data_IF_787350070746
#
_entry.id   IF_787350070746
#
_cell.length_a   1.000
_cell.length_b   1.000
_cell.length_c   1.000
_cell.angle_alpha   90.00
_cell.angle_beta   90.00
_cell.angle_gamma   90.00
#
_symmetry.space_group_name_H-M   'P 1'
#
loop_
_entity.id
_entity.type
_entity.pdbx_description
1 polymer ?
#
# COMPACT_ATOMS: atom_id res chain seq x y z
N UNK A 1 -19.45 -8.29 14.67
CA UNK A 1 -18.81 -7.02 15.02
C UNK A 1 -18.75 -6.44 14.28
N UNK A 2 -19.54 -5.19 14.67
CA UNK A 2 -19.80 -3.97 13.52
C UNK A 2 -17.91 -3.10 13.49
N UNK A 3 -17.72 -2.81 12.51
CA UNK A 3 -16.97 -1.98 11.98
C UNK A 3 -17.09 -1.10 12.95
N UNK A 4 -15.44 -0.62 13.09
CA UNK A 4 -15.13 0.35 14.39
C UNK A 4 -15.79 1.66 13.87
N UNK A 5 -16.36 2.19 14.10
CA UNK A 5 -17.23 3.99 13.85
C UNK A 5 -16.36 4.95 14.58
N UNK A 6 -14.58 4.40 14.05
CA UNK A 6 -13.74 5.19 14.35
C UNK A 6 -13.88 6.83 14.07
N UNK A 7 -14.26 7.51 15.05
CA UNK A 7 -14.08 8.84 14.81
C UNK A 7 -12.58 9.15 14.81
N UNK A 8 -12.64 9.09 13.72
CA UNK A 8 -10.62 9.72 13.09
C UNK A 8 -10.05 10.74 14.33
N UNK A 9 -9.55 10.68 15.25
CA UNK A 9 -8.93 12.01 16.32
C UNK A 9 -8.27 12.66 15.34
N UNK A 10 -8.37 13.97 15.68
CA UNK A 10 -7.72 15.00 14.80
C UNK A 10 -6.11 15.32 15.71
N UNK A 11 -5.43 14.10 14.76
CA UNK A 11 -3.94 13.88 15.51
C UNK A 11 -3.32 14.98 16.15
N UNK A 12 -3.44 15.98 14.97
CA UNK A 12 -2.26 17.09 15.43
C UNK A 12 -1.07 16.96 14.66
N UNK A 13 -1.35 15.68 13.96
CA UNK A 13 -0.03 15.73 12.59
C UNK A 13 -0.09 16.46 11.57
N UNK A 14 1.40 17.17 11.55
CA UNK A 14 1.20 17.58 10.49
C UNK A 14 1.17 17.24 8.69
N UNK A 15 0.48 17.25 8.65
CA UNK A 15 0.48 16.58 7.26
C UNK A 15 0.90 16.95 6.01
N UNK A 16 1.62 16.35 5.29
CA UNK A 16 2.01 17.16 4.22
C UNK A 16 1.77 16.52 3.06
N UNK A 17 1.02 17.29 2.31
CA UNK A 17 0.38 16.67 0.77
C UNK A 17 1.07 17.19 -0.15
N UNK A 18 0.90 16.14 -1.35
CA UNK A 18 2.07 16.29 -2.56
C UNK A 18 0.11 15.85 -3.25
N UNK A 19 0.28 16.86 -4.13
CA UNK A 19 -1.33 16.88 -4.47
C UNK A 19 -1.06 16.17 -6.03
N UNK A 20 -2.69 15.86 -5.64
CA UNK A 20 -2.65 14.72 -6.50
C UNK A 20 -2.23 12.90 -6.37
N UNK A 21 -0.87 13.08 -5.41
CA UNK A 21 -0.26 12.27 -5.45
C UNK A 21 -0.49 11.18 -4.23
N UNK A 22 0.06 11.97 -2.77
CA UNK A 22 -0.35 11.49 -1.38
C UNK A 22 -0.16 12.15 -0.42
N UNK A 23 -0.94 11.81 0.57
CA UNK A 23 -0.65 12.76 1.90
C UNK A 23 0.62 11.83 2.32
N UNK A 24 1.69 12.73 3.25
CA UNK A 24 2.54 12.51 4.06
C UNK A 24 1.72 12.46 5.45
N UNK A 25 1.71 11.21 6.06
CA UNK A 25 1.29 11.12 7.80
C UNK A 25 1.95 11.31 8.53
N UNK A 26 3.16 10.09 8.43
CA UNK A 26 3.94 10.19 9.42
C UNK A 26 5.67 10.28 8.94
N UNK A 27 6.42 10.30 9.67
CA UNK A 27 8.21 10.29 9.30
C UNK A 27 8.97 9.78 10.44
N UNK A 28 9.36 8.85 10.59
CA UNK A 28 10.10 7.55 11.23
C UNK A 28 11.48 8.17 10.38
N UNK A 29 12.82 7.56 11.60
CA UNK A 29 14.23 7.84 11.12
C UNK A 29 14.67 6.88 10.11
N UNK A 30 13.93 5.85 9.69
CA UNK A 30 13.97 4.67 8.72
C UNK A 30 13.51 5.06 7.85
N UNK A 31 11.64 5.21 7.41
CA UNK A 31 10.99 5.33 6.90
C UNK A 31 9.70 6.07 6.97
N UNK A 32 9.40 6.13 6.15
CA UNK A 32 7.57 7.30 5.95
C UNK A 32 6.39 6.22 5.38
N UNK A 33 5.28 6.92 6.44
CA UNK A 33 4.07 6.70 5.72
C UNK A 33 3.31 7.62 5.53
N UNK A 34 3.25 7.19 4.01
CA UNK A 34 2.50 7.80 3.21
C UNK A 34 1.02 7.33 2.94
N UNK A 35 -0.08 8.26 2.69
CA UNK A 35 -1.53 7.93 2.09
C UNK A 35 -1.07 7.88 0.42
N UNK A 36 -1.22 6.85 -0.22
CA UNK A 36 -1.48 7.18 -1.57
C UNK A 36 -2.61 7.26 -1.96
N UNK A 37 -2.86 8.00 -2.81
CA UNK A 37 -4.43 8.94 -4.04
C UNK A 37 -4.31 7.28 -5.04
N UNK A 38 -5.70 7.19 -5.22
CA UNK A 38 -5.97 6.40 -6.37
C UNK A 38 -5.59 6.46 -7.20
N UNK A 39 -5.07 5.78 -8.85
CA UNK A 39 -4.92 6.08 -9.92
C UNK A 39 -3.42 6.44 -9.63
N UNK A 40 -2.53 6.77 -9.20
CA UNK A 40 -1.03 6.87 -8.80
C UNK A 40 -0.37 5.27 -9.19
N UNK A 41 0.34 5.40 -10.26
CA UNK A 41 1.11 4.51 -10.38
C UNK A 41 2.19 4.13 -9.20
N UNK A 42 3.05 2.89 -9.06
CA UNK A 42 3.94 2.59 -7.86
C UNK A 42 5.03 3.09 -8.93
N UNK A 43 5.55 2.18 -9.90
CA UNK A 43 6.56 2.48 -11.02
C UNK A 43 6.23 3.51 -11.73
N UNK A 44 7.37 4.11 -12.55
CA UNK A 44 7.09 4.59 -13.86
C UNK A 44 6.31 3.68 -14.44
N UNK A 45 5.06 4.55 -15.45
CA UNK A 45 4.69 3.33 -16.36
C UNK A 45 4.62 3.99 -17.66
N UNK A 46 5.03 3.75 -18.64
CA UNK A 46 5.03 4.69 -19.79
C UNK A 46 5.58 5.80 -19.93
N UNK A 47 6.32 6.63 -19.45
CA UNK A 47 6.82 8.23 -18.91
C UNK A 47 5.98 8.68 -18.04
N UNK A 48 4.91 8.35 -17.57
CA UNK A 48 4.42 8.73 -16.12
C UNK A 48 5.31 8.62 -14.30
N UNK A 49 5.52 9.57 -13.74
CA UNK A 49 6.64 8.89 -12.63
C UNK A 49 5.87 8.47 -11.77
N UNK A 50 6.49 7.02 -11.49
CA UNK A 50 5.86 6.63 -10.05
C UNK A 50 5.61 7.39 -8.89
N UNK A 51 4.84 7.18 -7.80
CA UNK A 51 4.89 7.85 -6.37
C UNK A 51 6.46 8.03 -5.70
N UNK A 52 7.04 6.99 -5.73
CA UNK A 52 8.54 7.31 -5.71
C UNK A 52 9.08 8.12 -6.03
N UNK A 53 9.32 8.60 -7.57
CA UNK A 53 9.51 9.65 -8.02
C UNK A 53 8.89 10.83 -7.62
N UNK A 54 7.87 11.09 -7.63
CA UNK A 54 6.89 12.33 -7.00
C UNK A 54 7.96 12.86 -5.39
N UNK A 55 7.94 11.57 -4.77
CA UNK A 55 8.32 11.76 -3.49
C UNK A 55 10.10 12.75 -3.72
N UNK A 56 10.57 11.55 -4.68
CA UNK A 56 11.99 12.04 -4.87
C UNK A 56 12.54 13.67 -5.11
N UNK A 57 11.24 13.99 -6.39
CA UNK A 57 11.37 15.14 -6.75
C UNK A 57 11.08 15.79 -5.80
N UNK A 58 9.58 16.45 -4.73
CA UNK A 58 9.42 16.90 -3.76
C UNK A 58 10.24 17.39 -2.96
N UNK A 59 11.54 15.92 -2.46
CA UNK A 59 12.32 16.21 -1.38
C UNK A 59 13.82 15.86 -1.97
N UNK A 60 14.27 16.61 -2.61
CA UNK A 60 15.95 16.20 -3.58
C UNK A 60 16.53 15.86 -2.28
N UNK A 61 16.46 16.31 -1.12
CA UNK A 61 17.46 15.92 -0.31
C UNK A 61 17.34 14.60 0.45
N UNK A 62 16.57 14.01 0.26
CA UNK A 62 16.21 12.66 0.70
C UNK A 62 16.18 11.74 -0.38
N UNK A 63 16.21 10.58 0.26
CA UNK A 63 16.13 9.13 -0.81
C UNK A 63 15.17 7.97 -0.42
N UNK A 64 14.34 8.01 -1.32
CA UNK A 64 13.15 6.87 -0.85
C UNK A 64 13.15 5.54 -1.76
N UNK A 65 13.02 4.80 -1.13
CA UNK A 65 13.01 3.32 -1.67
C UNK A 65 11.77 2.64 -1.57
N UNK A 66 11.39 2.13 -2.80
CA UNK A 66 9.80 1.15 -2.56
C UNK A 66 10.53 -0.25 -1.74
N UNK A 67 9.50 -0.70 -0.85
CA UNK A 67 9.27 -1.70 0.03
C UNK A 67 8.73 -2.17 -0.02
N UNK A 68 7.06 -2.17 -0.29
CA UNK A 68 6.23 -2.74 -1.04
C UNK A 68 5.18 -2.11 -2.02
N UNK A 69 4.30 -2.61 -2.37
CA UNK A 69 3.63 -1.96 -3.53
C UNK A 69 1.80 -1.80 -3.07
N UNK A 70 0.81 -0.72 -3.77
CA UNK A 70 -0.21 -0.84 -3.94
C UNK A 70 -0.07 -0.97 -5.70
N UNK A 71 -1.72 -1.63 -6.09
CA UNK A 71 -1.55 -1.61 -7.19
C UNK A 71 -2.31 -0.21 -7.75
N UNK A 72 -2.67 0.50 -9.01
CA UNK A 72 -2.75 1.38 -9.65
C UNK A 72 -4.05 2.34 -8.72
N UNK A 73 -5.25 1.14 -8.91
CA UNK A 73 -6.14 2.24 -8.72
C UNK A 73 -6.37 2.11 -6.77
N UNK A 74 -5.67 1.21 -5.99
CA UNK A 74 -5.88 0.74 -4.71
C UNK A 74 -5.24 2.14 -3.74
N UNK A 75 -5.56 2.87 -3.42
CA UNK A 75 -5.20 3.88 -2.16
C UNK A 75 -5.50 3.28 -1.08
N UNK A 76 -3.98 4.60 -0.23
CA UNK A 76 -3.87 4.11 1.33
C UNK A 76 -2.58 3.84 1.61
N UNK A 77 -2.79 3.41 3.18
CA UNK A 77 -1.25 3.50 3.32
C UNK A 77 -0.16 2.27 2.69
N UNK A 78 1.20 3.48 2.64
CA UNK A 78 2.48 2.70 2.09
C UNK A 78 3.73 3.05 2.84
N UNK A 79 4.57 2.56 2.83
CA UNK A 79 5.82 2.77 3.43
C UNK A 79 6.55 2.72 2.36
N UNK A 80 7.87 3.94 2.72
CA UNK A 80 8.71 4.15 1.49
C UNK A 80 9.87 4.01 2.67
N UNK A 81 11.08 3.78 2.27
CA UNK A 81 12.16 3.63 2.88
C UNK A 81 13.50 4.33 2.75
N UNK A 82 13.95 5.32 3.75
CA UNK A 82 14.69 6.32 3.14
C UNK A 82 16.29 6.11 3.34
N UNK A 83 16.76 4.67 3.80
CA UNK A 83 18.07 3.71 3.27
C UNK A 83 17.80 2.58 2.63
N UNK A 84 18.97 1.97 2.37
CA UNK A 84 18.85 0.70 2.12
C UNK A 84 19.01 -0.70 3.53
N UNK A 85 19.41 0.37 4.39
CA UNK A 85 19.14 -0.99 5.29
C UNK A 85 18.43 -1.03 5.77
N UNK A 86 17.31 0.22 5.84
CA UNK A 86 15.75 0.38 6.67
C UNK A 86 14.94 -0.11 5.54
N UNK A 87 15.13 -0.46 3.81
CA UNK A 87 14.37 -1.00 2.63
C UNK A 87 14.68 -2.99 3.14
N UNK A 88 15.54 -3.05 3.57
CA UNK A 88 16.32 -4.30 3.55
C UNK A 88 15.48 -4.98 4.87
N UNK A 89 15.34 -4.31 6.11
CA UNK A 89 14.62 -4.48 7.42
C UNK A 89 13.61 -5.00 6.97
N UNK A 90 12.66 -3.78 6.81
CA UNK A 90 11.06 -3.22 6.15
C UNK A 90 10.96 -4.72 5.31
N UNK A 91 11.60 -5.21 4.22
CA UNK A 91 11.40 -6.01 3.30
C UNK A 91 10.99 -7.40 4.29
N UNK A 92 12.42 -7.82 4.96
CA UNK A 92 12.55 -8.99 5.38
C UNK A 92 10.91 -9.09 6.43
N UNK A 93 10.40 -8.01 7.37
CA UNK A 93 9.09 -8.03 7.95
C UNK A 93 7.77 -8.78 6.84
N UNK A 94 8.12 -7.94 6.08
CA UNK A 94 6.50 -7.96 4.85
C UNK A 94 6.80 -9.62 4.61
N UNK A 95 8.18 -9.96 4.06
CA UNK A 95 8.43 -11.59 3.70
C UNK A 95 7.77 -12.42 4.83
N UNK A 96 8.35 -12.34 6.04
CA UNK A 96 7.94 -12.89 7.35
C UNK A 96 6.37 -12.73 7.57
N UNK A 97 5.68 -11.89 6.84
CA UNK A 97 4.35 -11.65 7.47
C UNK A 97 4.34 -10.76 8.99
N UNK A 98 5.20 -10.22 9.21
CA UNK A 98 5.24 -9.77 10.75
C UNK A 98 4.61 -8.20 10.27
N UNK A 99 4.42 -7.97 9.24
CA UNK A 99 3.33 -6.60 9.10
C UNK A 99 1.92 -6.86 9.14
N UNK A 100 0.97 -6.31 9.63
CA UNK A 100 -0.52 -6.92 9.08
C UNK A 100 -1.28 -5.55 8.37
N UNK A 101 -1.81 -6.23 7.79
CA UNK A 101 -2.36 -4.80 6.97
C UNK A 101 -3.76 -5.12 6.60
N UNK A 102 -4.47 -3.89 6.87
CA UNK A 102 -6.50 -4.21 7.14
C UNK A 102 -6.86 -3.50 5.65
N UNK A 103 -7.42 -3.67 4.88
CA UNK A 103 -8.15 -3.36 3.61
C UNK A 103 -9.62 -2.43 3.91
N UNK A 104 -10.34 -1.85 3.23
CA UNK A 104 -11.53 -1.68 3.14
C UNK A 104 -11.96 -2.06 1.73
N UNK A 105 -12.77 -2.62 1.51
CA UNK A 105 -13.28 -2.80 0.21
C UNK A 105 -14.78 -3.09 0.01
N UNK A 106 -15.05 -2.24 -1.30
CA UNK A 106 -16.37 -2.39 -1.52
C UNK A 106 -16.87 -3.92 -2.71
N UNK A 107 -17.58 -4.45 -2.42
CA UNK A 107 -18.06 -5.44 -3.44
C UNK A 107 -19.34 -5.56 -4.11
N UNK A 108 -19.40 -5.49 -5.63
CA UNK A 108 -21.45 -5.78 -5.99
C UNK A 108 -21.92 -6.88 -5.45
N UNK A 109 -21.17 -8.03 -5.01
CA UNK A 109 -21.78 -9.39 -3.86
C UNK A 109 -21.49 -9.19 -2.90
N UNK A 110 -22.70 -9.57 -2.20
CA UNK A 110 -22.79 -9.89 -0.70
C UNK A 110 -22.06 -11.16 -0.70
N UNK A 111 -21.26 -11.44 0.68
CA UNK A 111 -20.24 -12.22 0.78
C UNK A 111 -21.33 -13.74 1.47
N UNK A 112 -21.02 -14.67 1.14
CA UNK A 112 -22.33 -15.70 2.11
C UNK A 112 -21.96 -15.98 3.45
N UNK A 113 -20.51 -15.42 3.99
CA UNK A 113 -20.57 -15.35 5.20
C UNK A 113 -19.99 -14.29 5.79
N UNK A 114 -20.60 -14.01 7.48
CA UNK A 114 -19.99 -12.26 7.65
C UNK A 114 -18.87 -12.19 7.72
N UNK A 115 -18.01 -13.37 8.48
CA UNK A 115 -16.85 -13.36 8.51
C UNK A 115 -15.91 -15.07 7.65
N UNK A 116 -14.86 -15.09 7.69
CA UNK A 116 -14.02 -16.12 7.20
C UNK A 116 -12.64 -16.18 6.42
N UNK A 117 -12.25 -17.07 6.33
CA UNK A 117 -10.81 -17.19 5.46
C UNK A 117 -11.15 -17.08 3.71
N UNK A 118 -11.00 -16.43 2.86
CA UNK A 118 -10.83 -16.61 1.51
C UNK A 118 -9.13 -17.12 1.23
N UNK A 119 -9.62 -18.90 1.25
CA UNK A 119 -8.03 -19.54 1.52
C UNK A 119 -7.64 -20.48 -0.53
N UNK A 120 -7.11 -20.12 -1.42
CA UNK A 120 -6.24 -20.86 -2.72
C UNK A 120 -5.33 -20.40 -3.15
N UNK A 121 -4.72 -21.46 -3.64
CA UNK A 121 -3.57 -20.87 -4.65
C UNK A 121 -3.85 -20.44 -5.58
N UNK A 122 -2.42 -19.21 -6.42
CA UNK A 122 -2.61 -18.80 -7.40
C UNK A 122 -2.56 -19.25 -8.50
N UNK A 123 -3.37 -18.73 -9.41
CA UNK A 123 -2.70 -19.23 -11.20
C UNK A 123 -3.25 -18.35 -12.30
N UNK A 124 -2.20 -18.13 -13.15
CA UNK A 124 -2.19 -17.05 -14.69
C UNK A 124 -4.05 -17.53 -15.20
N UNK A 125 -5.20 -16.57 -15.83
CA UNK A 125 -5.88 -16.83 -16.52
C UNK A 125 -5.33 -16.57 -17.59
N UNK A 126 -6.40 -16.86 -18.49
CA UNK A 126 -6.06 -16.52 -20.03
C UNK A 126 -5.64 -15.57 -20.64
N UNK A 127 -6.51 -14.40 -19.91
CA UNK A 127 -6.25 -12.82 -20.24
C UNK A 127 -4.94 -12.38 -19.46
N UNK A 128 -3.70 -13.22 -18.71
CA UNK A 128 -2.85 -13.21 -17.93
C UNK A 128 -3.05 -12.38 -16.62
N UNK A 129 -4.33 -12.06 -16.54
CA UNK A 129 -4.77 -12.11 -14.92
C UNK A 129 -4.43 -12.96 -14.06
N UNK A 130 -3.94 -13.04 -12.65
CA UNK A 130 -4.18 -13.95 -11.56
C UNK A 130 -5.42 -14.50 -11.14
N UNK A 131 -5.71 -15.59 -11.21
CA UNK A 131 -7.23 -16.22 -10.20
C UNK A 131 -7.07 -16.83 -9.15
N UNK A 132 -7.62 -16.39 -8.34
CA UNK A 132 -7.52 -17.42 -7.37
C UNK A 132 -8.51 -19.30 -7.47
N UNK A 133 -7.58 -20.23 -6.90
CA UNK A 133 -7.98 -21.14 -7.00
C UNK A 133 -9.12 -21.73 -6.13
N UNK A 134 -10.14 -23.20 -6.04
CA UNK A 134 -10.49 -23.50 -4.90
C UNK A 134 -9.63 -24.57 -4.52
N UNK A 135 -8.52 -25.07 -5.44
CA UNK A 135 -7.95 -25.93 -4.92
C UNK A 135 -6.92 -25.12 -3.61
N UNK A 136 -6.98 -26.77 -2.90
CA UNK A 136 -5.21 -26.61 -1.61
C UNK A 136 -4.66 -27.07 -2.04
N UNK A 137 -3.72 -27.13 -2.61
CA UNK A 137 -2.52 -28.58 -2.37
C UNK A 137 -1.64 -28.10 -0.63
#
# INVERSE_FOLDING_TARGET
MAPPTGIVPDTGMSIHHIDGVCDILDKQPGFWVVNKKSGIDFHADQGTPGLINHLNHAFPAESFLPVHRLDKDTSGLLLVARSPEAAQQLSTLFAEQQIRKFYLALSDKKPKKKQGWVIGDMAKSRNGNWKLLQSKK
#
